data_IF_143556548389
#
_entry.id   IF_143556548389
#
_cell.length_a   1.000
_cell.length_b   1.000
_cell.length_c   1.000
_cell.angle_alpha   90.00
_cell.angle_beta   90.00
_cell.angle_gamma   90.00
#
_symmetry.space_group_name_H-M   'P 1'
#
loop_
_entity.id
_entity.type
_entity.pdbx_description
1 polymer ?
#
# COMPACT_ATOMS: atom_id res chain seq x y z
N UNK A 1 -22.33 -18.64 -35.07
CA UNK A 1 -21.26 -19.82 -34.54
C UNK A 1 -20.39 -18.59 -33.81
N UNK A 2 -19.90 -18.56 -32.49
CA UNK A 2 -19.11 -17.59 -31.97
C UNK A 2 -17.76 -18.58 -31.61
N UNK A 3 -16.46 -18.39 -32.67
CA UNK A 3 -15.48 -19.35 -32.32
C UNK A 3 -14.71 -18.73 -31.27
N UNK A 4 -14.76 -19.28 -30.13
CA UNK A 4 -13.62 -18.91 -29.59
C UNK A 4 -12.30 -19.33 -29.41
N UNK A 5 -11.28 -17.82 -29.02
CA UNK A 5 -10.07 -17.80 -29.70
C UNK A 5 -9.10 -17.80 -28.13
N UNK A 6 -8.26 -19.10 -28.20
CA UNK A 6 -7.37 -19.47 -27.88
C UNK A 6 -6.22 -18.70 -27.67
N UNK A 7 -5.97 -17.82 -26.10
CA UNK A 7 -4.99 -17.20 -25.52
C UNK A 7 -4.14 -17.86 -25.12
N UNK A 8 -2.84 -17.91 -25.16
CA UNK A 8 -2.01 -18.47 -24.65
C UNK A 8 -0.75 -17.61 -23.78
N UNK A 9 -0.59 -17.35 -22.90
CA UNK A 9 -0.09 -16.29 -21.86
C UNK A 9 1.25 -17.00 -21.52
N UNK A 10 2.41 -17.38 -22.31
CA UNK A 10 4.00 -17.33 -21.82
C UNK A 10 4.38 -16.42 -21.27
N UNK A 11 5.37 -16.74 -19.92
CA UNK A 11 6.10 -15.54 -19.94
C UNK A 11 5.93 -14.22 -19.05
N UNK A 12 5.17 -14.77 -17.96
CA UNK A 12 5.02 -13.57 -16.74
C UNK A 12 5.20 -14.27 -15.32
N UNK A 13 6.00 -14.12 -14.37
CA UNK A 13 6.47 -14.58 -12.65
C UNK A 13 5.56 -14.45 -12.28
N UNK A 14 4.71 -14.79 -11.24
CA UNK A 14 4.16 -15.10 -9.98
C UNK A 14 4.29 -14.65 -9.37
N UNK A 15 3.99 -13.95 -8.46
CA UNK A 15 5.02 -13.88 -6.50
C UNK A 15 3.36 -13.91 -5.51
N UNK A 16 3.41 -15.01 -5.61
CA UNK A 16 1.98 -15.36 -4.23
C UNK A 16 2.45 -15.47 -3.12
N UNK A 17 1.79 -14.25 -2.46
CA UNK A 17 1.59 -13.78 -1.13
C UNK A 17 0.40 -14.48 -0.50
N UNK A 18 0.68 -15.50 0.79
CA UNK A 18 -0.46 -15.81 1.54
C UNK A 18 -0.54 -15.28 2.77
N UNK A 19 -1.49 -13.86 2.83
CA UNK A 19 -1.81 -13.62 4.02
C UNK A 19 -1.97 -14.32 5.33
N UNK A 20 -2.46 -14.08 6.52
CA UNK A 20 -2.61 -14.84 8.10
C UNK A 20 -3.97 -15.17 7.70
N UNK A 21 -4.70 -14.04 6.89
CA UNK A 21 -6.20 -14.64 6.37
C UNK A 21 -6.66 -15.42 5.69
N UNK A 22 -5.42 -16.51 5.16
CA UNK A 22 -5.26 -17.31 3.91
C UNK A 22 -5.80 -17.07 2.85
N UNK A 23 -5.57 -15.77 2.60
CA UNK A 23 -6.16 -15.19 1.14
C UNK A 23 -4.73 -15.00 0.52
N UNK A 24 -4.48 -15.55 -0.68
CA UNK A 24 -3.48 -15.41 -1.57
C UNK A 24 -3.63 -14.26 -2.40
N UNK A 25 -2.37 -12.97 -2.55
CA UNK A 25 -2.39 -11.68 -3.44
C UNK A 25 -1.42 -12.64 -4.39
N UNK A 26 -2.01 -12.44 -5.76
CA UNK A 26 -0.40 -12.69 -6.70
C UNK A 26 0.26 -11.65 -7.15
N UNK A 27 1.39 -11.41 -6.99
CA UNK A 27 2.07 -10.50 -7.42
C UNK A 27 2.33 -10.54 -8.91
N UNK A 28 2.67 -9.62 -9.67
CA UNK A 28 3.39 -9.57 -10.97
C UNK A 28 5.51 -9.39 -11.29
N UNK A 29 5.21 -9.80 -11.23
CA UNK A 29 6.92 -9.76 -11.32
C UNK A 29 8.01 -9.43 -12.99
N UNK A 30 8.84 -8.68 -13.22
CA UNK A 30 9.04 -7.64 -12.22
C UNK A 30 8.06 -6.21 -12.18
N UNK A 31 8.39 -5.53 -10.97
CA UNK A 31 8.00 -4.57 -10.43
C UNK A 31 7.89 -3.53 -11.81
N UNK A 32 6.77 -3.04 -12.19
CA UNK A 32 6.53 -1.46 -12.83
C UNK A 32 7.05 -0.92 -12.29
N UNK A 33 7.85 0.27 -13.24
CA UNK A 33 8.22 1.81 -12.86
C UNK A 33 8.36 2.72 -13.55
N UNK A 34 8.06 4.02 -12.63
CA UNK A 34 7.44 5.32 -12.99
C UNK A 34 6.84 5.68 -11.83
N UNK A 35 6.30 7.19 -12.40
CA UNK A 35 5.86 7.91 -11.55
C UNK A 35 4.44 7.53 -11.25
N UNK A 36 3.88 8.58 -10.12
CA UNK A 36 2.67 7.93 -9.60
C UNK A 36 1.47 7.83 -10.98
N UNK A 37 1.28 8.71 -11.98
CA UNK A 37 0.72 8.49 -12.44
C UNK A 37 1.12 7.55 -13.86
N UNK A 38 1.73 7.35 -14.16
CA UNK A 38 2.38 6.36 -15.36
C UNK A 38 2.31 5.26 -14.93
N UNK A 39 2.50 4.88 -13.45
CA UNK A 39 1.95 3.44 -12.93
C UNK A 39 0.41 3.20 -12.84
N UNK A 40 -0.12 4.43 -12.17
CA UNK A 40 -1.85 4.39 -12.72
C UNK A 40 -2.29 3.89 -13.55
N UNK A 41 -1.78 4.14 -14.39
CA UNK A 41 -2.37 3.98 -16.07
C UNK A 41 -2.22 2.85 -16.88
N UNK A 42 -0.85 2.54 -16.68
CA UNK A 42 0.08 0.98 -17.14
C UNK A 42 -0.26 -0.31 -16.42
N UNK A 43 -0.54 0.00 -15.29
CA UNK A 43 -0.88 -1.50 -14.30
C UNK A 43 -2.14 -2.01 -14.82
N UNK A 44 -3.53 -1.02 -14.87
CA UNK A 44 -4.04 -1.45 -15.06
C UNK A 44 -4.70 -1.70 -16.99
N UNK A 45 -4.17 -1.05 -17.71
CA UNK A 45 -3.89 -1.07 -19.01
C UNK A 45 -3.49 -2.86 -19.34
N UNK A 46 -2.48 -2.99 -18.41
CA UNK A 46 -1.90 -4.56 -18.16
C UNK A 46 -3.14 -5.48 -18.24
N UNK A 47 -4.26 -5.39 -17.70
CA UNK A 47 -5.47 -6.35 -17.16
C UNK A 47 -4.99 -6.28 -15.53
N UNK A 48 -4.37 -5.81 -14.60
CA UNK A 48 -3.96 -5.44 -13.01
C UNK A 48 -4.29 -4.91 -12.38
N UNK A 49 -4.75 -4.88 -11.09
CA UNK A 49 -4.89 -4.38 -10.19
C UNK A 49 -3.78 -3.23 -9.58
N UNK A 50 -3.80 -2.18 -9.15
CA UNK A 50 -2.93 -1.16 -8.74
C UNK A 50 -2.85 -2.05 -7.14
N UNK A 51 -1.76 -2.08 -6.78
CA UNK A 51 -1.71 -2.55 -5.20
C UNK A 51 -2.06 -1.13 -4.70
N UNK A 52 -2.88 -1.71 -3.32
CA UNK A 52 -2.84 -0.25 -2.42
C UNK A 52 -1.61 -0.16 -1.21
N UNK A 53 -1.37 0.28 -0.48
CA UNK A 53 -0.56 -0.11 0.60
C UNK A 53 0.09 -0.97 1.15
N UNK A 54 -1.07 -1.75 2.12
CA UNK A 54 -1.20 -3.08 2.31
C UNK A 54 -0.23 -4.06 1.06
N UNK A 55 -1.22 -4.64 0.36
CA UNK A 55 -0.10 -4.69 -1.17
C UNK A 55 1.20 -4.88 -1.05
N UNK A 56 1.68 -3.79 -0.87
CA UNK A 56 3.07 -3.33 -0.89
C UNK A 56 3.66 -3.72 0.45
N UNK A 57 2.93 -3.72 1.28
CA UNK A 57 3.40 -4.06 2.74
C UNK A 57 3.48 -5.71 2.55
N UNK A 58 2.63 -6.02 2.03
CA UNK A 58 2.77 -7.84 2.28
C UNK A 58 3.26 -7.96 1.72
N UNK A 59 3.99 -7.87 0.38
CA UNK A 59 5.17 -8.26 -1.02
C UNK A 59 6.14 -7.72 -0.26
N UNK A 60 6.95 -6.70 0.46
CA UNK A 60 7.85 -6.11 1.20
C UNK A 60 8.06 -7.14 2.46
N UNK A 61 7.25 -7.32 2.87
CA UNK A 61 7.00 -8.23 4.17
C UNK A 61 7.49 -10.06 3.60
N UNK A 62 7.39 -10.36 2.93
CA UNK A 62 7.22 -11.76 2.32
C UNK A 62 8.89 -11.71 1.89
N UNK A 63 9.26 -10.52 0.86
CA UNK A 63 10.71 -10.42 0.85
C UNK A 63 11.85 -10.31 1.71
N UNK A 64 11.35 -10.00 2.78
CA UNK A 64 12.25 -9.77 4.14
C UNK A 64 12.35 -11.00 5.10
N UNK A 65 10.96 -11.92 4.71
CA UNK A 65 10.81 -12.93 5.99
C UNK A 65 10.73 -14.31 4.76
N UNK A 66 10.75 -14.37 3.59
CA UNK A 66 11.28 -16.22 2.87
C UNK A 66 12.63 -16.50 2.90
N UNK A 67 12.08 -17.35 3.24
CA UNK A 67 13.59 -18.17 4.01
C UNK A 67 13.68 -19.58 2.71
N UNK A 68 12.91 -19.61 1.74
CA UNK A 68 12.76 -20.70 0.96
C UNK A 68 13.90 -20.26 0.00
N UNK A 69 15.16 -20.88 -0.12
CA UNK A 69 16.24 -20.47 -1.10
C UNK A 69 15.75 -20.96 -2.68
N UNK A 70 14.97 -21.08 -3.58
CA UNK A 70 14.59 -21.69 -4.68
C UNK A 70 14.09 -19.86 -4.92
N UNK A 71 13.26 -19.19 -3.94
CA UNK A 71 12.83 -17.85 -4.02
C UNK A 71 13.86 -16.75 -4.05
N UNK A 72 15.17 -17.05 -3.24
CA UNK A 72 15.91 -16.14 -2.98
C UNK A 72 16.38 -15.33 -3.92
N UNK A 73 16.00 -15.31 -4.82
CA UNK A 73 15.81 -13.87 -6.00
C UNK A 73 15.29 -12.86 -6.20
N UNK A 74 13.94 -13.19 -6.14
CA UNK A 74 12.54 -13.17 -6.17
C UNK A 74 12.74 -11.35 -4.83
N UNK A 75 13.25 -12.40 -3.64
CA UNK A 75 13.64 -12.15 -2.56
C UNK A 75 14.27 -10.74 -2.29
N UNK A 76 15.58 -10.51 -3.24
CA UNK A 76 16.83 -10.20 -2.95
C UNK A 76 16.55 -8.82 -3.92
N UNK A 77 15.37 -9.04 -5.22
CA UNK A 77 15.07 -8.17 -5.96
C UNK A 77 14.12 -6.79 -5.09
N UNK A 78 13.38 -7.40 -4.10
CA UNK A 78 12.33 -6.76 -3.38
C UNK A 78 13.01 -5.78 -2.52
N UNK A 79 14.47 -6.41 -1.92
CA UNK A 79 15.22 -5.67 -0.93
C UNK A 79 15.57 -4.77 -2.06
N UNK A 80 16.29 -4.97 -2.69
CA UNK A 80 17.28 -4.29 -3.47
C UNK A 80 16.06 -2.73 -4.23
N UNK A 81 14.92 -2.71 -4.58
CA UNK A 81 13.95 -2.14 -4.83
C UNK A 81 13.66 -0.76 -3.35
N UNK A 82 13.69 -1.91 -2.48
CA UNK A 82 13.25 -1.18 -1.19
C UNK A 82 14.63 0.02 -0.58
N UNK A 83 15.94 -0.61 -1.31
CA UNK A 83 17.13 -0.44 -1.02
C UNK A 83 17.41 0.92 -1.65
N UNK A 84 16.91 0.91 -2.98
CA UNK A 84 17.26 2.11 -3.95
C UNK A 84 16.50 3.08 -4.65
N UNK A 85 14.95 2.43 -3.83
CA UNK A 85 13.76 3.51 -4.60
C UNK A 85 12.52 3.33 -3.70
N UNK A 86 12.25 4.33 -4.14
CA UNK A 86 10.17 3.60 -3.44
C UNK A 86 9.04 2.93 -3.86
N UNK A 87 8.86 2.27 -3.07
CA UNK A 87 7.79 1.03 -3.33
C UNK A 87 6.00 2.27 -2.88
N UNK A 88 5.63 2.05 -4.46
CA UNK A 88 4.37 2.44 -3.97
C UNK A 88 3.41 1.69 -3.80
N UNK A 89 2.58 2.38 -3.44
CA UNK A 89 1.00 2.17 -2.57
C UNK A 89 -0.23 2.90 -3.10
N UNK A 90 -1.06 2.67 -3.85
CA UNK A 90 -2.92 3.71 -4.44
C UNK A 90 -2.87 3.78 -3.43
N UNK A 91 -2.69 4.12 -2.24
CA UNK A 91 -3.32 4.89 -0.97
C UNK A 91 -3.29 6.20 -0.78
N UNK A 92 -4.33 7.34 -1.07
CA UNK A 92 -4.53 8.31 -0.78
C UNK A 92 -4.57 8.86 0.85
N UNK A 93 -3.49 9.98 0.90
CA UNK A 93 -3.42 10.35 2.72
C UNK A 93 -4.29 12.10 2.20
N UNK A 94 -5.50 11.81 2.90
CA UNK A 94 -5.59 13.44 3.22
C UNK A 94 -6.07 13.94 4.15
N UNK A 95 -5.17 15.22 4.06
CA UNK A 95 -4.54 15.80 5.76
C UNK A 95 -5.50 17.05 5.77
N UNK A 96 -6.52 17.26 6.75
CA UNK A 96 -7.52 17.98 7.12
C UNK A 96 -8.18 18.82 8.62
N UNK A 97 -8.83 18.38 9.16
CA UNK A 97 -9.26 17.88 10.50
C UNK A 97 -8.87 17.29 11.46
N UNK A 98 -8.13 15.85 10.42
CA UNK A 98 -7.65 14.85 10.47
C UNK A 98 -6.98 14.24 8.98
N UNK A 99 -6.94 12.92 9.60
CA UNK A 99 -6.49 12.23 8.54
C UNK A 99 -7.60 11.60 8.08
N UNK A 100 -7.28 11.13 6.36
CA UNK A 100 -8.37 10.35 5.75
C UNK A 100 -7.32 9.71 5.47
N UNK A 101 -7.62 7.87 4.79
CA UNK A 101 -6.98 7.65 4.03
C UNK A 101 -7.78 6.30 2.93
N UNK A 102 -7.44 6.65 1.78
CA UNK A 102 -8.26 5.81 1.07
C UNK A 102 -7.82 4.88 0.15
N UNK A 103 -7.68 3.91 -0.19
CA UNK A 103 -7.28 2.81 -0.89
C UNK A 103 -8.08 3.01 -2.49
N UNK A 104 -6.90 3.06 -3.11
CA UNK A 104 -7.50 3.43 -5.11
C UNK A 104 -8.14 4.88 -4.98
N UNK A 105 -7.78 6.36 -4.96
CA UNK A 105 -8.12 7.01 -5.24
C UNK A 105 -8.00 7.51 -6.76
N UNK A 106 -9.19 8.29 -7.17
CA UNK A 106 -9.00 8.33 -8.43
C UNK A 106 -7.59 8.98 -8.50
N UNK A 107 -7.04 9.40 -9.57
CA UNK A 107 -5.35 9.97 -9.80
C UNK A 107 -6.21 11.30 -11.06
N UNK A 108 -6.13 12.55 -11.06
CA UNK A 108 -5.92 13.61 -11.83
C UNK A 108 -4.48 14.03 -11.94
N UNK A 109 -3.86 14.71 -13.07
CA UNK A 109 -2.61 15.11 -13.25
C UNK A 109 -1.36 14.70 -11.97
N UNK A 110 -1.08 14.07 -11.80
CA UNK A 110 -0.38 13.08 -10.88
C UNK A 110 -1.02 13.11 -9.45
N UNK A 111 -1.97 13.79 -9.24
CA UNK A 111 -2.45 13.82 -7.96
C UNK A 111 -3.50 12.70 -7.40
N UNK A 112 -3.44 11.99 -6.17
CA UNK A 112 -4.99 11.91 -5.83
C UNK A 112 -5.82 12.47 -5.56
N UNK A 113 -7.07 12.37 -5.74
CA UNK A 113 -8.18 13.60 -5.67
C UNK A 113 -9.16 12.59 -4.39
N UNK A 114 -9.15 13.76 -3.44
CA UNK A 114 -9.80 13.33 -2.41
C UNK A 114 -10.96 14.59 -2.03
N UNK A 115 -12.17 14.02 -2.15
CA UNK A 115 -12.95 15.32 -1.70
C UNK A 115 -13.78 14.84 -0.28
N UNK A 116 -12.87 16.34 0.77
CA UNK A 116 -13.54 15.60 2.46
C UNK A 116 -14.89 15.30 2.29
N UNK A 117 -15.97 16.63 1.81
CA UNK A 117 -17.33 16.43 2.41
C UNK A 117 -17.32 14.65 1.91
N UNK A 118 -16.77 14.39 0.91
CA UNK A 118 -17.52 12.90 0.10
C UNK A 118 -17.28 11.58 0.96
N UNK A 119 -15.70 12.29 1.55
CA UNK A 119 -15.00 11.32 2.85
C UNK A 119 -15.90 11.19 4.12
N UNK A 120 -16.00 12.23 4.48
CA UNK A 120 -16.86 12.30 5.75
C UNK A 120 -18.07 11.45 5.34
N UNK A 121 -18.85 11.60 4.43
CA UNK A 121 -20.66 10.86 3.80
C UNK A 121 -20.01 9.88 3.69
N UNK A 122 -19.10 9.05 3.42
CA UNK A 122 -18.83 7.48 3.39
C UNK A 122 -18.31 6.74 4.86
N UNK A 123 -17.60 7.53 5.66
CA UNK A 123 -17.35 6.95 6.99
C UNK A 123 -19.08 6.00 7.91
N UNK A 124 -18.11 5.16 7.79
CA UNK A 124 -19.00 4.22 8.55
C UNK A 124 -18.65 4.39 10.44
N UNK A 125 -19.42 4.07 10.90
CA UNK A 125 -19.30 3.64 12.43
C UNK A 125 -18.51 2.88 13.38
N UNK A 126 -18.14 2.10 12.24
CA UNK A 126 -17.11 0.54 13.12
C UNK A 126 -15.50 1.65 13.46
N UNK A 127 -15.33 1.52 15.05
CA UNK A 127 -13.65 2.37 14.95
C UNK A 127 -13.32 1.10 15.88
N UNK A 128 -12.00 0.51 15.48
CA UNK A 128 -11.05 -0.23 16.02
C UNK A 128 -9.72 0.14 15.68
N UNK A 129 -8.77 0.29 16.60
CA UNK A 129 -7.34 0.91 17.07
C UNK A 129 -7.63 2.72 17.33
N UNK A 130 -8.18 2.97 17.41
CA UNK A 130 -8.45 4.47 17.04
C UNK A 130 -8.67 4.78 15.85
N UNK A 131 -8.88 4.11 14.76
CA UNK A 131 -9.35 4.42 13.46
C UNK A 131 -10.46 3.96 13.20
N UNK A 132 -11.69 5.13 12.28
CA UNK A 132 -12.97 4.80 11.65
C UNK A 132 -13.21 3.74 10.45
N UNK A 133 -13.81 3.37 9.84
CA UNK A 133 -13.44 2.73 8.87
C UNK A 133 -15.12 2.79 7.95
N UNK A 134 -14.95 3.06 7.00
CA UNK A 134 -16.05 2.71 6.11
C UNK A 134 -16.63 1.53 5.77
N UNK A 135 -18.00 0.82 5.32
CA UNK A 135 -18.25 -0.32 5.60
C UNK A 135 -17.81 -0.81 4.74
N UNK A 136 -17.08 -1.04 3.59
CA UNK A 136 -15.74 -1.19 2.69
C UNK A 136 -14.66 -1.55 3.36
N UNK A 137 -14.22 -0.82 4.52
CA UNK A 137 -12.84 -0.65 4.61
C UNK A 137 -12.23 0.17 4.20
N UNK A 138 -12.24 0.63 2.62
CA UNK A 138 -11.59 1.00 1.80
C UNK A 138 -11.09 2.28 2.32
N UNK A 139 -12.29 3.39 2.88
CA UNK A 139 -11.64 4.49 3.52
C UNK A 139 -10.94 4.46 4.93
N UNK A 140 -10.50 4.95 5.65
CA UNK A 140 -10.35 5.11 7.27
C UNK A 140 -9.78 6.73 7.27
N UNK A 141 -10.20 6.88 8.37
CA UNK A 141 -10.20 8.33 9.21
C UNK A 141 -9.40 7.68 11.04
N UNK A 142 -8.00 8.75 10.95
CA UNK A 142 -7.61 9.26 12.47
C UNK A 142 -8.15 10.75 12.74
N UNK A 143 -8.03 11.01 14.73
CA UNK A 143 -7.65 12.27 14.51
C UNK A 143 -6.16 12.90 14.55
N UNK A 144 -5.68 13.52 14.49
CA UNK A 144 -4.29 13.93 14.59
C UNK A 144 -3.96 13.50 16.15
N UNK A 145 -2.65 13.72 16.94
CA UNK A 145 -2.17 12.60 17.72
C UNK A 145 -1.33 12.02 17.77
N UNK A 146 -1.22 11.54 16.70
CA UNK A 146 0.03 10.31 16.70
C UNK A 146 1.04 10.82 16.31
N UNK A 147 1.78 10.00 16.87
CA UNK A 147 3.43 9.93 16.78
C UNK A 147 4.36 9.82 15.11
N UNK A 148 5.09 10.50 14.66
CA UNK A 148 5.70 10.81 14.01
C UNK A 148 7.32 10.46 13.75
N UNK A 149 7.99 10.83 12.39
CA UNK A 149 9.21 11.06 13.09
C UNK A 149 9.93 9.23 13.38
N UNK A 150 11.31 9.18 14.06
CA UNK A 150 11.50 8.16 14.70
C UNK A 150 11.19 7.49 16.17
N UNK A 151 10.37 6.09 15.88
CA UNK A 151 9.82 5.30 16.85
C UNK A 151 10.72 4.12 16.96
N UNK A 152 9.94 3.90 18.07
CA UNK A 152 10.80 2.01 18.80
C UNK A 152 9.75 1.13 17.44
N UNK A 153 10.19 0.40 17.47
CA UNK A 153 9.68 -0.97 16.52
C UNK A 153 8.21 -0.89 16.83
N UNK A 154 7.80 -1.32 18.30
CA UNK A 154 6.61 -1.85 18.86
C UNK A 154 5.37 -0.82 19.03
N UNK A 155 6.25 0.35 19.21
CA UNK A 155 5.58 2.23 18.55
C UNK A 155 4.51 2.12 17.27
N UNK A 156 5.64 1.68 16.50
CA UNK A 156 5.35 1.68 15.27
C UNK A 156 4.11 0.63 14.45
N UNK A 157 3.95 -0.63 15.13
CA UNK A 157 2.83 -1.16 14.79
C UNK A 157 1.65 -0.98 15.61
N UNK A 158 1.83 0.25 16.49
CA UNK A 158 0.82 1.03 17.50
C UNK A 158 0.19 1.99 16.99
N UNK A 159 0.80 2.74 15.76
CA UNK A 159 0.68 3.58 15.35
C UNK A 159 -0.32 3.77 14.55
N UNK A 160 -1.24 4.70 14.83
CA UNK A 160 -2.93 4.89 14.15
C UNK A 160 -2.91 5.06 12.88
N UNK A 161 -1.72 6.13 12.34
CA UNK A 161 -1.45 6.20 10.88
C UNK A 161 -1.27 5.23 10.24
N UNK A 162 -0.29 4.50 10.84
CA UNK A 162 0.18 3.07 10.23
C UNK A 162 -0.46 2.09 10.01
N UNK A 163 -1.37 2.24 11.23
CA UNK A 163 -2.93 1.33 10.84
C UNK A 163 -3.66 1.54 9.88
N UNK A 164 -4.10 2.27 10.09
CA UNK A 164 -4.92 3.42 8.77
C UNK A 164 -4.43 3.04 7.46
N UNK A 165 -2.75 3.18 7.25
CA UNK A 165 -2.31 3.14 6.01
C UNK A 165 -2.13 1.39 5.81
N UNK A 166 -1.79 0.76 6.22
CA UNK A 166 -1.51 -0.72 5.91
C UNK A 166 -2.96 -1.67 6.34
N UNK A 167 -4.28 -0.79 6.24
CA UNK A 167 -5.15 -1.19 6.61
C UNK A 167 -5.87 -1.57 8.10
N UNK A 168 -5.04 -2.41 8.31
CA UNK A 168 -5.26 -2.60 9.90
C UNK A 168 -3.95 -2.82 10.99
N UNK A 169 -4.25 -3.63 11.69
CA UNK A 169 -3.28 -3.69 12.92
C UNK A 169 -1.97 -4.82 12.68
N UNK A 170 -2.53 -5.92 11.88
CA UNK A 170 -1.61 -6.49 11.25
C UNK A 170 -0.85 -6.12 9.95
N UNK A 171 -1.01 -5.08 9.17
CA UNK A 171 -0.49 -4.22 8.01
C UNK A 171 0.60 -3.64 9.16
N UNK A 172 0.25 -3.36 10.29
CA UNK A 172 0.91 -2.10 10.75
C UNK A 172 2.35 -3.42 11.49
N UNK A 173 1.87 -4.74 12.23
CA UNK A 173 2.83 -5.34 12.65
C UNK A 173 3.66 -5.97 11.66
N UNK A 174 3.31 -6.40 10.36
CA UNK A 174 4.43 -6.17 9.19
C UNK A 174 5.56 -5.49 9.47
N UNK A 175 5.27 -4.14 9.33
CA UNK A 175 5.80 -3.48 9.25
C UNK A 175 6.45 -2.78 9.67
N UNK A 176 6.44 -3.40 11.22
CA UNK A 176 7.18 -3.29 12.23
C UNK A 176 8.46 -4.88 12.35
N UNK A 177 7.77 -5.70 11.64
CA UNK A 177 8.37 -7.33 11.56
C UNK A 177 9.78 -6.65 10.84
N UNK A 178 9.11 -5.82 9.79
CA UNK A 178 10.48 -5.21 8.45
C UNK A 178 11.50 -4.23 8.94
N UNK A 179 11.18 -3.67 10.30
CA UNK A 179 11.32 -2.97 10.93
C UNK A 179 12.45 -3.37 11.67
N UNK A 180 12.20 -4.54 12.24
CA UNK A 180 13.43 -4.96 13.16
C UNK A 180 14.20 -5.78 12.47
N UNK A 181 14.18 -5.91 11.15
CA UNK A 181 15.59 -6.19 10.52
C UNK A 181 16.41 -5.40 9.85
N UNK A 182 16.32 -3.87 10.23
CA UNK A 182 17.03 -2.56 10.06
C UNK A 182 17.79 -2.39 11.11
N UNK A 183 18.94 -1.70 11.71
CA UNK A 183 19.79 -1.51 12.53
C UNK A 183 19.34 -0.26 13.17
N UNK A 184 18.65 0.62 12.40
CA UNK A 184 18.19 1.74 13.02
C UNK A 184 16.53 1.83 13.34
N UNK A 185 15.83 2.53 14.07
CA UNK A 185 14.79 2.99 14.52
C UNK A 185 13.89 3.35 12.84
N UNK A 186 12.70 2.40 13.19
CA UNK A 186 11.55 2.71 11.70
C UNK A 186 11.53 4.54 11.98
N UNK A 187 10.86 5.32 10.94
CA UNK A 187 10.56 6.69 10.69
C UNK A 187 9.41 6.91 10.16
N UNK A 188 8.25 7.05 10.57
CA UNK A 188 7.21 7.54 9.96
C UNK A 188 7.14 8.86 9.48
N UNK A 189 7.40 9.15 7.89
CA UNK A 189 6.89 10.39 7.35
C UNK A 189 5.73 11.14 7.02
N UNK A 190 5.02 11.79 8.07
CA UNK A 190 3.13 12.81 8.21
C UNK A 190 3.60 13.78 8.53
N UNK A 191 2.28 14.14 8.03
CA UNK A 191 2.23 16.10 8.61
C UNK A 191 1.60 15.27 9.83
N UNK A 192 1.49 16.28 10.72
CA UNK A 192 0.97 16.34 12.41
C UNK A 192 0.04 17.16 12.12
N UNK A 193 -0.30 18.20 11.85
CA UNK A 193 -1.38 19.06 11.53
C UNK A 193 -1.15 20.22 10.07
N UNK A 194 -2.09 20.58 9.54
CA UNK A 194 -2.33 21.36 8.55
C UNK A 194 -2.52 22.57 8.50
N UNK A 195 -2.37 23.37 8.18
CA UNK A 195 -3.50 24.99 8.28
C UNK A 195 -4.48 25.03 7.06
N UNK A 196 -4.02 24.17 6.11
CA UNK A 196 -5.13 23.79 4.74
C UNK A 196 -5.52 22.20 4.51
N UNK A 197 -6.47 21.89 3.74
CA UNK A 197 -6.52 20.51 3.55
C UNK A 197 -5.32 19.95 2.49
N UNK A 198 -4.61 19.18 2.70
CA UNK A 198 -3.97 18.52 1.70
C UNK A 198 -3.92 17.20 1.55
N UNK A 199 -3.94 16.82 0.02
CA UNK A 199 -3.47 15.71 -0.26
C UNK A 199 -1.92 14.94 -0.68
N UNK A 200 -2.05 13.39 -0.13
CA UNK A 200 -0.70 12.75 -0.29
C UNK A 200 -1.09 11.48 -0.81
N UNK A 201 0.17 10.82 -1.03
CA UNK A 201 0.04 9.70 -1.56
C UNK A 201 1.33 8.29 -0.73
N UNK A 202 1.00 7.11 -0.09
CA UNK A 202 1.86 6.27 0.15
C UNK A 202 2.99 5.51 -0.35
N UNK A 203 4.04 5.58 0.22
CA UNK A 203 5.10 4.68 -0.08
C UNK A 203 5.91 4.03 1.09
N UNK A 204 6.97 3.28 0.75
CA UNK A 204 7.46 2.77 1.42
C UNK A 204 9.37 2.82 0.76
N UNK A 205 10.02 2.69 1.63
CA UNK A 205 11.37 2.84 1.26
C UNK A 205 12.42 2.26 2.55
N UNK A 206 13.89 1.90 2.31
CA UNK A 206 14.40 2.03 3.02
C UNK A 206 16.04 2.83 2.69
N UNK A 207 15.84 3.48 2.75
CA UNK A 207 16.63 4.95 2.68
C UNK A 207 18.29 4.67 3.02
N UNK A 208 18.91 4.38 1.99
CA UNK A 208 20.60 4.52 1.81
C UNK A 208 21.35 5.32 2.53
N UNK A 209 21.09 6.48 2.23
CA UNK A 209 21.58 8.15 2.40
C UNK A 209 21.03 8.34 3.91
N UNK A 210 19.98 7.96 4.25
CA UNK A 210 20.03 8.33 6.31
C UNK A 210 19.73 7.15 6.66
N UNK A 211 20.88 6.15 6.83
CA UNK A 211 21.36 5.41 7.71
C UNK A 211 20.47 3.88 7.88
N UNK A 212 20.09 3.08 6.97
CA UNK A 212 19.76 1.74 6.84
C UNK A 212 18.37 1.63 7.84
N UNK A 213 17.33 2.22 7.97
CA UNK A 213 16.01 2.32 8.71
C UNK A 213 14.88 2.29 7.66
N UNK A 214 13.71 1.48 8.06
CA UNK A 214 12.80 1.41 7.53
C UNK A 214 12.06 2.85 7.35
N UNK A 215 11.67 3.37 6.15
CA UNK A 215 10.70 4.58 6.25
C UNK A 215 8.80 4.19 6.06
N UNK A 216 8.46 4.67 6.34
CA UNK A 216 7.14 4.86 6.13
C UNK A 216 6.81 5.96 5.62
N UNK A 217 5.83 6.33 4.82
CA UNK A 217 6.28 7.84 3.94
C UNK A 217 4.44 7.79 3.80
N UNK A 218 3.71 9.02 4.37
CA UNK A 218 2.13 8.92 4.60
C UNK A 218 2.33 10.72 3.70
N UNK A 219 3.69 11.16 3.23
CA UNK A 219 3.37 13.14 2.86
C UNK A 219 4.26 12.81 1.48
N UNK A 220 4.33 11.53 0.98
CA UNK A 220 4.79 12.13 -0.60
C UNK A 220 3.46 12.49 -1.73
N UNK A 221 3.95 13.74 -2.52
CA UNK A 221 3.22 14.42 -3.44
C UNK A 221 2.65 14.22 -4.44
N UNK A 222 2.56 12.58 -4.75
CA UNK A 222 2.61 11.46 -6.13
C UNK A 222 3.38 12.30 -6.98
N UNK A 223 3.03 13.36 -7.78
CA UNK A 223 4.19 14.03 -8.91
C UNK A 223 5.22 14.13 -8.60
N UNK A 224 6.13 13.69 -7.84
CA UNK A 224 7.13 13.42 -7.81
C UNK A 224 8.10 12.40 -8.12
N UNK A 225 9.55 12.00 -7.92
CA UNK A 225 10.31 11.25 -8.86
C UNK A 225 10.05 9.54 -8.85
N UNK A 226 10.23 8.80 -9.30
CA UNK A 226 9.91 7.19 -10.27
C UNK A 226 9.99 6.30 -9.02
N UNK A 227 9.42 5.48 -8.58
CA UNK A 227 8.72 4.03 -7.90
C UNK A 227 8.42 3.04 -8.86
N UNK A 228 8.50 2.20 -8.04
CA UNK A 228 8.17 0.87 -7.81
C UNK A 228 6.55 0.83 -8.01
N UNK A 229 5.71 0.04 -8.52
CA UNK A 229 5.13 -0.68 -8.07
C UNK A 229 4.31 -2.44 -8.48
N UNK A 230 4.09 -2.91 -8.02
CA UNK A 230 3.78 -4.53 -8.16
C UNK A 230 2.37 -4.74 -9.10
N UNK A 231 1.70 -5.00 -9.66
CA UNK A 231 0.55 -5.23 -10.27
C UNK A 231 0.33 -6.40 -9.69
N UNK A 232 -1.27 -6.66 -9.23
CA UNK A 232 -1.94 -7.30 -8.57
C UNK A 232 -2.69 -8.44 -8.80
N UNK A 233 -3.04 -9.59 -9.43
CA UNK A 233 -3.94 -10.28 -9.71
C UNK A 233 -4.66 -10.51 -8.80
N UNK A 234 -5.80 -10.57 -8.25
CA UNK A 234 -6.82 -11.06 -7.01
C UNK A 234 -7.22 -12.17 -7.98
N UNK A 235 -7.12 -13.50 -7.17
CA UNK A 235 -7.71 -14.65 -8.05
C UNK A 235 -9.21 -15.00 -7.04
N UNK A 236 -10.38 -14.30 -7.79
CA UNK A 236 -11.13 -14.37 -6.91
C UNK A 236 -11.99 -15.96 -6.97
N UNK A 237 -11.27 -16.74 -5.39
CA UNK A 237 -11.77 -17.79 -5.36
C UNK A 237 -12.86 -17.47 -4.39
N UNK A 238 -14.53 -17.85 -4.49
CA UNK A 238 -15.49 -17.82 -4.09
C UNK A 238 -16.69 -16.43 -4.42
N UNK A 239 -18.21 -16.92 -4.84
CA UNK A 239 -18.52 -16.16 -5.73
C UNK A 239 -18.99 -14.80 -5.13
N UNK A 240 -18.76 -13.64 -6.12
CA UNK A 240 -19.41 -12.58 -5.32
C UNK A 240 -20.85 -13.04 -5.32
N UNK A 241 -21.82 -12.44 -4.21
CA UNK A 241 -22.92 -12.84 -4.45
C UNK A 241 -23.65 -11.07 -4.44
N UNK A 242 -24.07 -10.92 -5.63
CA UNK A 242 -25.15 -10.04 -5.83
C UNK A 242 -24.83 -9.71 -7.44
N UNK A 243 -24.89 -10.49 -8.20
CA UNK A 243 -25.52 -10.00 -9.71
C UNK A 243 -27.29 -10.81 -9.55
N UNK A 244 -27.69 -9.90 -8.89
CA UNK A 244 -29.31 -10.55 -9.27
C UNK A 244 -30.22 -9.23 -9.27
N UNK A 245 -30.33 -8.75 -10.19
CA UNK A 245 -30.99 -6.91 -10.28
C UNK A 245 -32.29 -8.29 -11.30
N UNK A 246 -33.28 -8.78 -10.96
CA UNK A 246 -34.66 -8.40 -11.38
C UNK A 246 -36.09 -8.42 -10.09
#
# INVERSE_FOLDING_TARGET
MVESLLQVREGRTELDVISDRQKTTTFIHPAYQGTYSELNDRIPADGLIRPSFRDSVDIVHAGFTNKNPDYAKYADYIKKIMKDAWVRGFTGIHYSKGVFVLDFPDVVNNTAVMNESDLEKKLGSREEDGVVYSDDGLLRFIPYGFKTEEMKVKDLARNRLVIAMAQDREGAEKLADIADKHRKNPYLLALTSVNEPVTRVSALCSVWSLVNRLCVNGNVRGSGRDGHAFGVQRKTGEASPAEKSL
#
